data_IF_604895559924
#
_entry.id   IF_604895559924
#
_cell.length_a   1.000
_cell.length_b   1.000
_cell.length_c   1.000
_cell.angle_alpha   90.00
_cell.angle_beta   90.00
_cell.angle_gamma   90.00
#
_symmetry.space_group_name_H-M   'P 1'
#
loop_
_entity.id
_entity.type
_entity.pdbx_description
1 polymer ?
#
# COMPACT_ATOMS: atom_id res chain seq x y z
N UNK A 1 -11.52 12.72 3.90
CA UNK A 1 -10.83 12.00 5.36
C UNK A 1 -10.30 10.53 4.55
N UNK A 2 -9.25 10.16 4.20
CA UNK A 2 -8.80 9.32 3.35
C UNK A 2 -8.07 7.69 4.58
N UNK A 3 -9.24 7.27 4.69
CA UNK A 3 -9.00 6.01 5.40
C UNK A 3 -8.65 4.55 5.19
N UNK A 4 -8.20 3.91 5.76
CA UNK A 4 -7.00 2.31 5.94
C UNK A 4 -8.42 1.47 4.68
N UNK A 5 -9.55 1.70 5.20
CA UNK A 5 -10.36 1.04 3.72
C UNK A 5 -10.25 1.26 2.49
N UNK A 6 -9.93 3.09 2.34
CA UNK A 6 -9.79 3.23 0.71
C UNK A 6 -8.62 2.69 0.28
N UNK A 7 -7.60 2.24 1.53
CA UNK A 7 -6.10 1.78 1.20
C UNK A 7 -6.52 0.56 0.30
N UNK A 8 -7.50 0.12 1.14
CA UNK A 8 -7.10 -1.53 0.85
C UNK A 8 -8.07 -1.71 -0.66
N UNK A 9 -9.05 -0.79 -0.92
CA UNK A 9 -9.76 -1.02 -2.22
C UNK A 9 -8.80 -0.10 -3.39
N UNK A 10 -7.60 0.96 -3.10
CA UNK A 10 -7.03 0.93 -4.17
C UNK A 10 -5.79 -0.38 -4.23
N UNK A 11 -5.84 -0.97 -3.52
CA UNK A 11 -5.06 -1.88 -3.47
C UNK A 11 -5.18 -3.08 -4.02
N UNK A 12 -6.73 -3.53 -3.98
CA UNK A 12 -7.33 -4.48 -4.84
C UNK A 12 -7.65 -4.06 -6.05
N UNK A 13 -7.98 -3.15 -6.33
CA UNK A 13 -8.14 -2.49 -7.66
C UNK A 13 -6.56 -2.37 -8.61
N UNK A 14 -5.67 -1.87 -7.95
CA UNK A 14 -4.53 -1.38 -8.49
C UNK A 14 -3.41 -2.86 -8.62
N UNK A 15 -3.30 -3.97 -7.66
CA UNK A 15 -2.71 -4.88 -7.62
C UNK A 15 -2.80 -6.27 -8.25
N UNK A 16 -2.33 -6.58 -8.57
CA UNK A 16 -1.91 -7.92 -9.29
C UNK A 16 -2.09 -9.22 -8.18
N UNK A 17 -2.31 -10.18 -8.64
CA UNK A 17 -2.06 -11.53 -7.96
C UNK A 17 -0.73 -11.80 -7.63
N UNK A 18 -0.34 -11.90 -6.73
CA UNK A 18 1.17 -11.89 -6.26
C UNK A 18 1.17 -13.86 -6.29
N UNK A 19 2.20 -13.85 -6.12
CA UNK A 19 2.57 -16.08 -5.92
C UNK A 19 1.33 -16.16 -4.90
N UNK A 20 0.89 -15.80 -3.93
CA UNK A 20 0.33 -16.25 -3.13
C UNK A 20 -1.06 -16.42 -3.29
N UNK A 21 -1.44 -15.64 -4.53
CA UNK A 21 -2.85 -15.38 -4.88
C UNK A 21 -3.53 -13.93 -4.25
N UNK A 22 -2.44 -13.52 -2.92
CA UNK A 22 -2.95 -12.03 -2.59
C UNK A 22 -2.58 -10.61 -3.63
N UNK A 23 -3.84 -9.51 -3.29
CA UNK A 23 -3.51 -8.66 -4.13
C UNK A 23 -1.85 -7.73 -3.83
N UNK A 24 -1.13 -7.63 -4.96
CA UNK A 24 0.28 -6.75 -4.45
C UNK A 24 0.50 -5.67 -5.35
N UNK A 25 1.13 -5.02 -4.87
CA UNK A 25 1.12 -3.31 -5.85
C UNK A 25 2.35 -2.89 -5.28
N UNK A 26 3.49 -2.64 -6.32
CA UNK A 26 5.05 -1.52 -5.86
C UNK A 26 4.40 -0.43 -5.01
N UNK A 27 5.14 0.09 -4.23
CA UNK A 27 5.12 0.88 -3.06
C UNK A 27 4.86 2.30 -4.04
N UNK A 28 5.81 2.45 -5.09
CA UNK A 28 5.71 3.70 -6.42
C UNK A 28 4.45 3.75 -6.96
N UNK A 29 3.84 3.01 -7.19
CA UNK A 29 2.86 2.61 -8.02
C UNK A 29 1.29 3.37 -7.20
N UNK A 30 1.66 2.59 -6.31
CA UNK A 30 0.54 2.89 -5.47
C UNK A 30 0.44 4.22 -4.60
N UNK A 31 1.50 4.76 -4.21
CA UNK A 31 2.26 6.21 -4.48
C UNK A 31 1.63 7.28 -5.44
N UNK A 32 1.85 7.47 -6.65
CA UNK A 32 1.82 7.51 -7.71
C UNK A 32 0.15 7.51 -7.55
N UNK A 33 -0.65 6.92 -7.75
CA UNK A 33 -2.32 6.83 -7.81
C UNK A 33 -2.54 7.48 -6.26
N UNK A 34 -2.46 7.27 -5.12
CA UNK A 34 -3.01 7.54 -4.18
C UNK A 34 -2.52 9.01 -3.64
N UNK A 35 -1.00 9.54 -4.38
CA UNK A 35 -1.17 10.81 -3.99
C UNK A 35 -2.22 12.48 -4.66
N UNK A 36 -2.82 11.75 -5.80
CA UNK A 36 -3.52 12.31 -6.53
C UNK A 36 -5.19 12.36 -5.50
N UNK A 37 -5.27 11.70 -4.11
CA UNK A 37 -5.99 11.65 -3.38
C UNK A 37 -5.74 12.51 -2.54
N UNK A 38 -4.81 12.01 -1.78
CA UNK A 38 -4.33 11.90 -0.86
C UNK A 38 -2.71 12.23 -0.40
N UNK A 39 -1.80 13.30 0.22
CA UNK A 39 -0.48 13.17 0.89
C UNK A 39 -0.08 12.77 1.73
N UNK A 40 -1.21 11.51 2.23
CA UNK A 40 -0.97 10.89 3.69
C UNK A 40 -1.03 9.46 3.60
N UNK A 41 -0.07 8.52 2.29
CA UNK A 41 0.03 7.24 1.90
C UNK A 41 0.77 6.60 2.83
N UNK A 42 1.95 7.27 3.25
CA UNK A 42 2.77 6.60 4.26
C UNK A 42 2.21 6.35 6.43
N UNK A 43 1.81 7.57 6.47
CA UNK A 43 0.80 7.34 7.54
C UNK A 43 -0.36 6.27 7.59
N UNK A 44 -1.15 5.80 5.82
CA UNK A 44 -2.67 4.72 6.77
C UNK A 44 -1.90 3.62 6.03
N UNK A 45 -0.68 3.61 5.29
CA UNK A 45 -0.03 2.14 5.39
C UNK A 45 0.18 1.93 6.78
N UNK A 46 1.01 2.39 7.60
CA UNK A 46 1.74 1.88 8.69
C UNK A 46 -0.05 2.32 9.83
N UNK A 47 -0.74 2.57 9.66
CA UNK A 47 -1.93 2.03 10.10
C UNK A 47 -2.60 0.96 10.03
N UNK A 48 -2.72 0.41 8.57
CA UNK A 48 -2.98 -0.21 8.24
C UNK A 48 -2.01 -1.93 8.19
N UNK A 49 -0.85 -1.51 8.28
CA UNK A 49 0.21 -2.09 8.83
C UNK A 49 -0.07 -2.88 10.35
N UNK A 50 -0.32 -2.11 11.23
CA UNK A 50 -1.08 -2.10 12.50
C UNK A 50 -2.33 -3.09 12.50
N UNK A 51 -2.94 -2.66 12.38
CA UNK A 51 -4.09 -3.42 11.85
C UNK A 51 -4.04 -5.14 11.22
N UNK A 52 -3.10 -5.44 10.68
CA UNK A 52 -2.95 -6.40 10.01
C UNK A 52 -3.30 -6.96 9.23
N UNK A 53 -3.65 -5.49 8.11
CA UNK A 53 -4.40 -5.86 6.93
C UNK A 53 -3.34 -5.60 5.23
N UNK A 54 -2.29 -5.00 5.54
CA UNK A 54 -1.18 -5.24 5.45
C UNK A 54 0.25 -5.69 4.96
N UNK A 55 0.99 -6.28 4.20
CA UNK A 55 2.42 -6.41 4.45
C UNK A 55 3.29 -5.67 3.90
N UNK A 56 4.51 -5.13 4.53
CA UNK A 56 5.52 -4.69 3.44
C UNK A 56 6.77 -4.53 3.66
N UNK A 57 8.13 -4.68 3.31
CA UNK A 57 9.27 -4.86 4.64
C UNK A 57 9.95 -3.12 4.46
N UNK A 58 10.45 -3.62 6.09
CA UNK A 58 11.18 -2.14 6.72
C UNK A 58 10.58 -1.19 7.16
N UNK A 59 10.74 -0.39 8.13
CA UNK A 59 9.87 0.33 9.03
C UNK A 59 9.14 1.46 8.60
N UNK A 60 9.20 2.07 7.67
CA UNK A 60 9.03 3.03 7.05
C UNK A 60 9.34 3.25 5.35
N UNK A 61 8.83 3.47 4.32
CA UNK A 61 8.42 3.80 3.48
C UNK A 61 9.10 5.06 2.82
N UNK A 62 10.29 5.56 1.70
CA UNK A 62 10.68 6.96 1.58
C UNK A 62 9.71 6.47 -0.06
N UNK A 63 9.79 7.51 -0.79
CA UNK A 63 9.49 7.86 -2.30
C UNK A 63 11.01 8.24 -2.81
N UNK A 64 10.71 7.27 -4.35
CA UNK A 64 11.95 6.96 -4.70
C UNK A 64 13.22 6.42 -4.36
N UNK A 65 12.95 6.19 -3.10
CA UNK A 65 14.23 4.78 -2.73
C UNK A 65 13.67 3.58 -2.38
N UNK A 66 12.53 3.56 -1.94
CA UNK A 66 11.52 2.30 -1.72
C UNK A 66 10.37 2.24 -2.87
N UNK A 67 10.54 2.91 -3.57
CA UNK A 67 9.53 2.76 -4.66
C UNK A 67 9.23 1.40 -5.68
N UNK A 68 10.08 0.09 -5.44
CA UNK A 68 10.51 -1.32 -5.80
C UNK A 68 10.01 -2.05 -4.35
N UNK A 69 9.68 -1.79 -3.77
CA UNK A 69 8.88 -2.27 -1.84
C UNK A 69 7.51 -2.44 -2.95
N UNK A 70 6.94 -4.57 -2.42
CA UNK A 70 5.59 -4.86 -2.56
C UNK A 70 4.57 -4.38 -1.13
N UNK A 71 3.85 -3.86 -1.72
CA UNK A 71 2.65 -3.82 -0.35
C UNK A 71 1.97 -5.04 -0.83
N UNK A 72 1.51 -5.90 0.17
CA UNK A 72 0.41 -7.29 0.14
C UNK A 72 -0.55 -7.17 0.77
N UNK A 73 -1.65 -6.85 0.35
CA UNK A 73 -3.01 -6.86 1.12
C UNK A 73 -3.21 -8.28 1.95
N UNK A 74 -3.11 -8.53 2.90
CA UNK A 74 -3.02 -9.78 4.15
C UNK A 74 -4.86 -10.48 3.97
N UNK A 75 -5.94 -9.32 3.98
CA UNK A 75 -7.32 -9.82 3.84
C UNK A 75 -7.94 -9.16 2.61
#
# INVERSE_FOLDING_TARGET
MTTVTELCQVIMESGESGDDGRPTVRFGTLFERYVTISNKLVGVLLRARKQGLVHFEGEMLWQGRDDGVLITLLE
#
